data_IF_912180579987
#
_entry.id   IF_912180579987
#
_cell.length_a   1.000
_cell.length_b   1.000
_cell.length_c   1.000
_cell.angle_alpha   90.00
_cell.angle_beta   90.00
_cell.angle_gamma   90.00
#
_symmetry.space_group_name_H-M   'P 1'
#
loop_
_entity.id
_entity.type
_entity.pdbx_description
1 polymer ?
#
# COMPACT_ATOMS: atom_id res chain seq x y z
N UNK A 1 42.53 -66.20 -35.12
CA UNK A 1 42.32 -65.86 -33.73
C UNK A 1 42.19 -64.45 -33.69
N UNK A 2 40.88 -63.88 -34.25
CA UNK A 2 41.10 -61.90 -33.87
C UNK A 2 40.62 -61.71 -32.65
N UNK A 3 40.69 -61.09 -31.62
CA UNK A 3 40.75 -60.73 -30.41
C UNK A 3 39.85 -58.98 -30.43
N UNK A 4 38.37 -59.19 -30.78
CA UNK A 4 38.01 -57.75 -30.54
C UNK A 4 37.99 -56.97 -29.10
N UNK A 5 38.54 -55.73 -29.98
CA UNK A 5 38.09 -54.50 -29.03
C UNK A 5 36.88 -54.09 -28.30
N UNK A 6 36.25 -54.32 -27.67
CA UNK A 6 35.28 -53.69 -27.38
C UNK A 6 35.71 -51.93 -26.72
N UNK A 7 34.55 -50.85 -27.64
CA UNK A 7 35.08 -49.49 -27.09
C UNK A 7 33.67 -49.11 -26.21
N UNK A 8 33.75 -49.19 -25.25
CA UNK A 8 32.59 -48.88 -24.33
C UNK A 8 32.71 -46.71 -24.65
N UNK A 9 31.72 -46.60 -25.39
CA UNK A 9 31.24 -45.19 -24.98
C UNK A 9 29.87 -44.72 -23.79
N UNK A 10 31.00 -43.77 -23.40
CA UNK A 10 30.27 -43.06 -21.91
C UNK A 10 29.40 -41.92 -22.78
N UNK A 11 27.97 -42.12 -22.70
CA UNK A 11 27.22 -40.95 -22.80
C UNK A 11 27.28 -40.27 -21.32
N UNK A 12 27.68 -38.83 -21.76
CA UNK A 12 27.79 -37.94 -20.59
C UNK A 12 26.46 -37.62 -20.83
N UNK A 13 25.11 -37.95 -19.81
CA UNK A 13 23.98 -36.80 -19.26
C UNK A 13 24.60 -35.58 -18.72
N UNK A 14 23.84 -34.49 -19.59
CA UNK A 14 24.02 -33.38 -19.45
C UNK A 14 22.72 -33.47 -18.33
N UNK A 15 23.00 -32.84 -16.88
CA UNK A 15 21.31 -33.09 -16.22
C UNK A 15 21.74 -31.51 -16.22
N UNK A 16 20.55 -30.95 -17.13
CA UNK A 16 20.26 -29.11 -16.82
C UNK A 16 19.52 -29.37 -15.68
N UNK A 17 20.09 -29.03 -14.73
CA UNK A 17 19.54 -28.70 -13.12
C UNK A 17 18.69 -27.26 -13.58
N UNK A 18 17.33 -27.66 -13.33
CA UNK A 18 16.67 -26.34 -13.85
C UNK A 18 17.11 -25.25 -13.07
N UNK A 19 17.02 -23.74 -13.18
CA UNK A 19 17.44 -22.80 -12.59
C UNK A 19 16.21 -23.01 -11.38
N UNK A 20 16.39 -23.22 -10.24
CA UNK A 20 15.49 -22.79 -9.47
C UNK A 20 14.94 -21.36 -9.59
N UNK A 21 13.83 -20.93 -10.14
CA UNK A 21 13.49 -19.51 -10.30
C UNK A 21 13.14 -18.80 -9.32
N UNK A 22 14.47 -18.19 -9.08
CA UNK A 22 14.51 -17.01 -7.75
C UNK A 22 13.14 -16.68 -7.88
N UNK A 23 12.56 -16.32 -6.83
CA UNK A 23 11.43 -15.66 -6.30
C UNK A 23 11.71 -14.00 -6.22
N UNK A 24 10.90 -12.99 -6.35
CA UNK A 24 11.06 -11.53 -6.68
C UNK A 24 10.98 -10.95 -5.43
N UNK A 25 12.42 -10.43 -4.85
CA UNK A 25 12.04 -9.56 -3.17
C UNK A 25 11.16 -8.14 -3.61
N UNK A 26 11.35 -7.51 -4.49
CA UNK A 26 10.42 -6.70 -4.50
C UNK A 26 9.30 -6.91 -5.70
N UNK A 27 8.22 -7.02 -5.03
CA UNK A 27 7.12 -6.95 -6.04
C UNK A 27 5.13 -6.47 -5.05
N UNK A 28 5.24 -5.80 -6.17
CA UNK A 28 3.63 -5.68 -5.47
C UNK A 28 2.55 -5.86 -4.85
N UNK A 29 2.43 -5.50 -2.86
CA UNK A 29 1.80 -5.90 -2.43
C UNK A 29 2.40 -6.72 -1.28
N UNK A 30 3.83 -7.25 -1.78
CA UNK A 30 4.77 -7.94 -0.30
C UNK A 30 5.10 -6.85 0.48
N UNK A 31 5.13 -7.65 1.69
CA UNK A 31 5.36 -6.93 3.17
C UNK A 31 6.55 -6.04 2.94
N UNK A 32 6.84 -4.85 3.03
CA UNK A 32 8.10 -3.90 3.71
C UNK A 32 8.55 -3.51 5.37
N UNK A 33 9.64 -2.82 5.70
CA UNK A 33 10.19 -3.16 6.78
C UNK A 33 10.60 -1.84 7.02
N UNK A 34 10.45 -0.48 7.55
CA UNK A 34 11.29 0.89 7.41
C UNK A 34 11.66 0.72 9.56
N UNK A 35 12.60 1.11 9.42
CA UNK A 35 13.56 1.21 10.65
C UNK A 35 13.32 2.43 11.45
N UNK A 36 12.88 3.20 12.19
CA UNK A 36 13.69 4.09 12.88
C UNK A 36 14.86 4.28 13.52
N UNK A 37 15.30 5.67 13.59
CA UNK A 37 16.65 5.78 14.44
C UNK A 37 16.38 5.61 15.34
N UNK A 38 16.93 4.85 16.09
CA UNK A 38 16.41 4.47 17.82
C UNK A 38 18.02 5.32 18.58
N UNK A 39 17.76 6.42 19.07
CA UNK A 39 19.16 6.41 20.28
C UNK A 39 20.02 5.91 20.94
N UNK A 40 21.37 6.01 21.03
CA UNK A 40 21.90 5.05 22.02
C UNK A 40 21.83 4.65 23.47
N UNK A 41 21.21 6.11 23.85
CA UNK A 41 20.69 6.06 25.07
C UNK A 41 18.90 5.42 25.32
N UNK A 42 18.08 5.34 24.51
CA UNK A 42 17.02 4.88 24.52
C UNK A 42 17.08 3.23 24.88
N UNK A 43 15.88 3.15 25.76
CA UNK A 43 15.64 1.63 26.03
C UNK A 43 15.51 0.85 25.19
N UNK A 44 14.58 0.93 24.29
CA UNK A 44 14.35 1.15 22.79
C UNK A 44 15.78 0.23 22.05
N UNK A 45 16.91 0.77 22.03
CA UNK A 45 17.97 0.88 21.44
C UNK A 45 18.18 -0.81 21.59
N UNK A 46 18.15 -1.76 22.42
CA UNK A 46 18.75 -2.97 22.28
C UNK A 46 17.78 -3.93 22.51
N UNK A 47 15.94 -3.46 21.95
CA UNK A 47 15.14 -4.08 21.60
C UNK A 47 15.30 -4.84 19.94
N UNK A 48 14.85 -6.11 19.62
CA UNK A 48 14.87 -6.42 18.53
C UNK A 48 13.83 -5.33 17.56
N UNK A 49 14.69 -5.34 16.49
CA UNK A 49 14.49 -4.59 15.08
C UNK A 49 12.90 -4.66 15.05
N UNK A 50 12.51 -5.49 15.06
CA UNK A 50 11.16 -6.05 14.96
C UNK A 50 10.03 -5.29 15.77
N UNK A 51 10.44 -4.91 17.08
CA UNK A 51 9.73 -3.89 17.56
C UNK A 51 9.23 -3.15 17.46
N UNK A 52 10.17 -2.00 16.89
CA UNK A 52 10.19 -0.42 16.37
C UNK A 52 9.93 -0.72 15.71
N UNK A 53 9.47 -1.31 14.47
CA UNK A 53 9.22 -1.52 12.84
C UNK A 53 8.16 -0.45 12.57
N UNK A 54 8.14 0.31 11.16
CA UNK A 54 6.96 0.56 10.89
C UNK A 54 6.61 -0.62 9.20
N UNK A 55 5.35 -1.11 9.79
CA UNK A 55 5.03 -2.11 9.26
C UNK A 55 4.57 -0.81 7.64
N UNK A 56 5.10 -1.69 6.35
CA UNK A 56 4.23 -0.61 5.31
C UNK A 56 3.82 -1.96 3.66
N UNK A 57 3.41 -2.20 3.06
CA UNK A 57 3.45 -2.59 1.65
C UNK A 57 4.07 -2.09 0.82
N UNK A 58 4.91 -3.09 0.02
CA UNK A 58 5.81 -2.66 -1.74
C UNK A 58 4.38 -2.13 -2.21
N UNK A 59 4.67 -1.28 -2.87
CA UNK A 59 4.10 -0.32 -4.32
C UNK A 59 4.39 -1.14 -5.81
N UNK A 60 4.45 -0.01 -6.64
CA UNK A 60 4.42 -0.22 -7.62
C UNK A 60 5.98 0.01 -7.99
N UNK A 61 7.15 -1.36 -7.89
CA UNK A 61 8.35 -1.59 -9.14
C UNK A 61 8.08 -1.27 -10.09
N UNK A 62 9.40 -0.79 -10.31
CA UNK A 62 9.92 -0.78 -12.18
C UNK A 62 11.27 0.39 -12.33
N UNK A 63 11.15 0.30 -13.88
CA UNK A 63 12.50 0.86 -14.28
C UNK A 63 11.96 2.28 -15.24
N UNK A 64 12.77 3.28 -14.24
CA UNK A 64 12.42 4.52 -15.41
C UNK A 64 13.91 5.06 -16.21
N UNK A 65 12.95 5.29 -17.08
CA UNK A 65 13.92 5.97 -18.57
C UNK A 65 14.70 7.25 -17.80
N UNK A 66 15.11 7.70 -17.60
CA UNK A 66 15.64 9.49 -16.97
C UNK A 66 16.10 9.90 -18.63
N UNK A 67 16.00 11.62 -18.15
CA UNK A 67 16.21 12.53 -19.65
C UNK A 67 17.20 12.28 -20.12
N UNK A 68 18.22 11.64 -19.29
CA UNK A 68 19.65 11.27 -20.30
C UNK A 68 19.83 10.24 -20.87
N UNK A 69 18.74 9.18 -20.71
CA UNK A 69 18.65 8.24 -21.17
C UNK A 69 19.15 6.86 -19.99
N UNK A 70 19.59 7.37 -19.47
CA UNK A 70 19.98 6.55 -18.42
C UNK A 70 18.72 5.77 -17.63
N UNK A 71 18.78 4.69 -16.87
CA UNK A 71 18.01 3.55 -16.69
C UNK A 71 18.33 3.44 -15.03
N UNK A 72 17.17 3.49 -14.22
CA UNK A 72 17.26 3.48 -12.67
C UNK A 72 16.13 2.53 -12.15
N UNK A 73 16.20 1.41 -11.58
CA UNK A 73 15.10 0.60 -10.52
C UNK A 73 14.88 1.31 -9.31
N UNK A 74 12.92 1.37 -9.57
CA UNK A 74 12.61 2.06 -8.51
C UNK A 74 11.66 1.57 -8.03
N UNK A 75 10.75 1.82 -6.81
CA UNK A 75 9.32 1.30 -6.16
C UNK A 75 9.00 3.15 -5.92
N UNK A 76 7.27 2.80 -6.54
CA UNK A 76 6.88 3.95 -5.90
C UNK A 76 5.59 3.53 -4.25
N UNK A 77 5.64 4.12 -3.59
CA UNK A 77 5.27 3.74 -2.51
C UNK A 77 4.41 5.27 -1.65
N UNK A 78 4.07 4.93 -0.67
CA UNK A 78 3.44 5.88 0.64
C UNK A 78 4.19 6.65 1.59
N UNK A 79 4.03 8.05 1.11
CA UNK A 79 5.40 8.98 2.04
C UNK A 79 5.95 8.45 3.33
N UNK A 80 4.38 8.33 3.87
CA UNK A 80 4.34 8.47 5.24
C UNK A 80 5.21 6.88 5.59
N UNK A 81 5.32 6.14 4.70
CA UNK A 81 5.74 4.86 5.58
C UNK A 81 7.70 5.24 5.50
N UNK A 82 8.23 5.85 4.59
CA UNK A 82 9.50 6.38 4.71
C UNK A 82 9.88 7.71 5.26
N UNK A 83 9.20 8.78 5.02
CA UNK A 83 9.34 10.03 5.66
C UNK A 83 8.60 10.47 6.75
N UNK A 84 8.12 9.45 7.60
CA UNK A 84 7.40 9.52 8.79
C UNK A 84 5.94 10.68 8.08
N UNK A 85 5.70 11.67 9.42
CA UNK A 85 4.49 12.84 9.35
C UNK A 85 4.82 13.59 9.74
N UNK A 86 3.73 14.49 9.56
CA UNK A 86 3.63 15.93 10.35
C UNK A 86 3.81 15.98 12.11
N UNK A 87 2.49 15.08 12.56
CA UNK A 87 2.71 14.43 13.38
C UNK A 87 3.22 13.54 14.11
N UNK A 88 4.13 12.57 13.57
CA UNK A 88 4.97 11.20 14.10
C UNK A 88 6.38 11.61 12.91
N UNK A 89 7.07 12.53 13.37
CA UNK A 89 8.06 13.19 12.69
C UNK A 89 9.61 11.89 12.80
N UNK A 90 9.06 11.38 12.26
CA UNK A 90 10.12 10.00 13.28
C UNK A 90 11.06 9.84 12.05
N UNK A 91 12.71 10.45 12.54
CA UNK A 91 14.21 9.92 11.75
C UNK A 91 13.66 8.64 11.44
N UNK A 92 13.19 8.07 10.37
CA UNK A 92 13.73 6.65 9.95
C UNK A 92 14.95 6.62 9.33
N UNK A 93 15.91 5.00 9.49
CA UNK A 93 16.73 4.91 7.78
C UNK A 93 15.94 4.72 6.57
N UNK A 94 17.21 5.40 6.09
CA UNK A 94 16.78 5.36 4.71
C UNK A 94 16.41 4.36 3.94
N UNK A 95 17.39 3.27 4.52
CA UNK A 95 17.28 1.82 3.82
C UNK A 95 15.41 1.33 4.22
N UNK A 96 15.07 0.80 3.13
CA UNK A 96 13.52 -0.46 3.23
C UNK A 96 13.88 -1.31 2.86
N UNK A 97 13.67 -2.56 3.94
CA UNK A 97 13.95 -3.63 3.84
C UNK A 97 12.63 -4.84 3.62
N UNK A 98 13.21 -5.76 3.29
CA UNK A 98 12.69 -7.28 3.39
C UNK A 98 12.09 -8.03 4.05
N UNK A 99 11.23 -8.74 4.92
CA UNK A 99 11.50 -9.64 5.97
C UNK A 99 11.07 -11.03 5.51
N UNK A 100 12.61 -11.57 5.40
CA UNK A 100 12.60 -12.54 4.83
C UNK A 100 12.97 -14.06 5.80
N UNK A 101 12.31 -14.88 5.76
CA UNK A 101 12.37 -16.20 6.87
C UNK A 101 14.18 -16.20 7.58
N UNK A 102 15.08 -16.23 6.79
CA UNK A 102 16.06 -16.07 7.38
C UNK A 102 16.67 -14.53 7.98
N UNK A 103 16.02 -13.39 7.94
CA UNK A 103 16.55 -11.97 8.34
C UNK A 103 16.27 -11.28 7.35
N UNK A 104 16.20 -9.87 8.01
CA UNK A 104 15.90 -8.59 6.96
C UNK A 104 16.92 -8.09 5.84
N UNK A 105 16.64 -7.99 4.68
CA UNK A 105 17.29 -7.71 3.28
C UNK A 105 16.89 -6.38 2.65
N UNK A 106 18.09 -5.55 2.85
CA UNK A 106 17.68 -4.12 2.52
C UNK A 106 17.37 -4.71 0.43
N UNK A 107 16.48 -3.79 0.23
CA UNK A 107 16.17 -3.60 -1.16
C UNK A 107 16.48 -2.45 -1.95
N UNK A 108 16.52 -1.22 -1.51
CA UNK A 108 16.89 0.07 -1.49
C UNK A 108 16.54 1.20 -0.24
N UNK A 109 16.71 2.10 -1.18
CA UNK A 109 16.56 3.51 -0.23
C UNK A 109 15.76 4.11 -0.98
N UNK A 110 15.19 5.30 -0.12
CA UNK A 110 14.15 6.23 -0.25
C UNK A 110 14.72 7.55 -1.20
N UNK A 111 13.89 8.18 -1.79
CA UNK A 111 14.61 8.95 -2.98
C UNK A 111 13.60 10.51 -2.80
N UNK A 112 12.16 9.89 -3.51
CA UNK A 112 11.67 11.11 -3.83
C UNK A 112 10.73 11.25 -3.05
N UNK A 113 9.50 12.48 -3.15
CA UNK A 113 8.34 12.51 -2.04
C UNK A 113 9.31 13.48 -0.98
N UNK A 114 8.27 13.46 0.07
CA UNK A 114 8.37 14.35 1.28
C UNK A 114 7.72 13.99 2.36
N UNK A 115 7.97 14.45 3.43
CA UNK A 115 7.13 13.92 4.45
C UNK A 115 5.55 14.51 4.28
N UNK A 116 4.29 13.93 4.75
CA UNK A 116 3.25 14.35 4.09
C UNK A 116 2.57 14.45 5.65
N UNK A 117 1.31 15.89 5.44
CA UNK A 117 0.88 16.04 6.60
C UNK A 117 0.27 15.11 7.08
N UNK A 118 -0.10 14.97 8.38
CA UNK A 118 -0.99 14.17 9.41
C UNK A 118 -1.18 15.21 10.75
N UNK A 119 -2.96 14.58 10.65
CA UNK A 119 -3.13 16.18 11.88
C UNK A 119 -2.63 15.39 13.11
N UNK A 120 -2.00 15.95 14.00
CA UNK A 120 -2.22 15.90 14.94
C UNK A 120 -3.57 15.38 16.13
N UNK A 121 -3.14 15.11 17.20
CA UNK A 121 -4.38 14.95 18.29
C UNK A 121 -4.90 16.16 18.63
N UNK A 122 -4.45 17.45 18.34
CA UNK A 122 -5.39 18.72 18.33
C UNK A 122 -5.70 19.13 17.30
N UNK A 123 -6.10 18.27 15.77
CA UNK A 123 -6.00 18.64 14.85
C UNK A 123 -7.08 20.19 14.49
N UNK A 124 -7.08 21.03 13.48
CA UNK A 124 -8.24 22.13 13.48
C UNK A 124 -8.72 21.67 12.17
N UNK A 125 -9.68 21.96 11.64
CA UNK A 125 -10.19 21.70 10.03
C UNK A 125 -9.80 21.78 8.93
N UNK A 126 -8.18 23.15 9.36
CA UNK A 126 -7.25 23.39 8.18
C UNK A 126 -6.25 22.19 8.61
N UNK A 127 -6.24 21.85 9.30
CA UNK A 127 -5.08 20.14 9.54
C UNK A 127 -5.86 18.81 8.98
N UNK A 128 -6.78 18.74 9.07
CA UNK A 128 -8.09 17.97 8.41
C UNK A 128 -7.82 18.20 7.11
N UNK A 129 -8.26 19.74 6.39
CA UNK A 129 -8.22 19.75 5.23
C UNK A 129 -6.89 18.90 4.52
N UNK A 130 -5.64 19.77 5.20
CA UNK A 130 -4.49 19.20 4.67
C UNK A 130 -3.89 17.50 4.40
N UNK A 131 -4.66 16.80 5.36
CA UNK A 131 -4.22 15.63 5.26
C UNK A 131 -5.34 14.46 4.63
N UNK A 132 -6.40 15.71 3.66
CA UNK A 132 -6.90 14.96 3.10
C UNK A 132 -6.83 15.09 1.75
N UNK A 133 -5.95 16.29 1.16
CA UNK A 133 -5.80 17.31 0.22
C UNK A 133 -3.99 17.28 -0.42
N UNK A 134 -3.77 16.82 0.84
CA UNK A 134 -1.94 17.11 0.42
C UNK A 134 -1.48 15.09 -0.11
N UNK A 135 -0.58 15.48 -0.78
CA UNK A 135 0.50 14.27 -1.44
C UNK A 135 0.72 13.47 0.01
N UNK A 136 0.34 12.06 -0.77
CA UNK A 136 1.29 10.85 0.12
C UNK A 136 1.80 9.91 -0.39
N UNK A 137 2.86 10.22 -1.78
CA UNK A 137 3.68 9.52 -2.48
C UNK A 137 5.09 9.71 -1.80
N UNK A 138 6.36 8.41 -2.43
CA UNK A 138 7.54 8.34 -2.38
C UNK A 138 7.64 7.64 -3.16
N UNK A 139 9.13 7.93 -3.45
CA UNK A 139 9.87 6.80 -4.50
C UNK A 139 10.55 5.65 -3.68
N UNK A 140 10.92 4.91 -3.81
CA UNK A 140 12.67 3.96 -3.57
C UNK A 140 13.11 4.06 -4.40
N UNK A 141 14.41 4.31 -4.39
CA UNK A 141 15.76 3.80 -5.30
C UNK A 141 16.18 2.12 -4.61
N UNK A 142 15.70 1.79 -6.10
CA UNK A 142 15.97 -0.34 -5.65
C UNK A 142 17.33 -0.33 -6.34
N UNK A 143 17.82 -1.34 -5.29
CA UNK A 143 19.29 -1.96 -5.35
C UNK A 143 19.07 -2.95 -6.69
N UNK A 144 20.51 -2.86 -7.50
CA UNK A 144 20.90 -2.89 -8.88
C UNK A 144 20.48 -4.59 -8.81
N UNK A 145 20.85 -5.33 -7.44
CA UNK A 145 20.63 -6.68 -7.63
C UNK A 145 19.40 -6.98 -6.84
N UNK A 146 18.31 -6.06 -6.64
CA UNK A 146 16.70 -6.47 -6.07
C UNK A 146 16.14 -6.75 -7.16
N UNK A 147 15.89 -8.16 -6.88
CA UNK A 147 14.92 -9.19 -7.73
C UNK A 147 13.44 -8.04 -7.96
N UNK A 148 12.80 -7.98 -9.22
CA UNK A 148 11.78 -7.46 -9.20
C UNK A 148 10.73 -8.15 -10.13
N UNK A 149 9.43 -8.22 -9.63
CA UNK A 149 8.16 -8.64 -10.44
C UNK A 149 6.92 -7.66 -10.64
N UNK A 150 6.68 -7.76 -11.96
CA UNK A 150 4.83 -7.37 -11.66
C UNK A 150 3.87 -7.90 -11.30
N UNK A 151 4.37 -8.93 -10.90
CA UNK A 151 3.55 -10.02 -9.77
C UNK A 151 2.45 -9.57 -8.84
N UNK A 152 0.83 -8.70 -8.41
CA UNK A 152 0.58 -8.25 -7.46
C UNK A 152 0.02 -9.54 -6.86
N UNK A 153 0.59 -9.99 -5.80
CA UNK A 153 0.11 -10.37 -4.57
C UNK A 153 0.18 -10.09 -3.28
N UNK A 154 -0.49 -10.92 -2.15
CA UNK A 154 -0.24 -10.33 -0.92
C UNK A 154 -0.87 -11.35 -0.25
N UNK A 155 -0.39 -11.63 1.04
CA UNK A 155 -0.86 -12.46 2.23
C UNK A 155 -1.14 -11.41 3.31
N UNK A 156 -2.16 -11.83 4.38
CA UNK A 156 -2.62 -10.80 5.22
C UNK A 156 -1.45 -11.23 6.28
N UNK A 157 -2.05 -10.22 6.99
CA UNK A 157 -0.65 -10.59 8.32
C UNK A 157 -0.94 -12.04 9.32
N UNK A 158 -1.72 -12.82 8.80
CA UNK A 158 -1.51 -14.06 9.75
C UNK A 158 -1.13 -15.65 8.43
N UNK A 159 -0.65 -14.39 7.17
CA UNK A 159 -0.27 -15.52 6.10
C UNK A 159 -1.51 -15.99 4.87
N UNK A 160 -2.51 -15.75 5.18
CA UNK A 160 -3.60 -16.06 4.56
C UNK A 160 -3.55 -15.25 3.08
N UNK A 161 -3.63 -15.92 1.58
CA UNK A 161 -3.79 -15.49 0.38
C UNK A 161 -5.71 -15.28 0.27
N UNK A 162 -5.89 -14.15 -0.40
CA UNK A 162 -7.48 -13.50 -0.37
C UNK A 162 -7.48 -13.16 -1.87
N UNK A 163 -6.98 -14.25 -2.83
CA UNK A 163 -6.90 -14.12 -4.25
C UNK A 163 -6.32 -14.70 -5.40
N UNK A 164 -6.06 -14.72 -6.35
CA UNK A 164 -5.03 -15.43 -7.40
C UNK A 164 -4.13 -13.84 -7.51
N UNK A 165 -2.48 -14.39 -7.76
CA UNK A 165 -2.03 -13.33 -7.98
C UNK A 165 -2.01 -12.49 -9.57
N UNK A 166 -1.88 -11.29 -9.58
CA UNK A 166 -2.47 -10.55 -10.88
C UNK A 166 -1.28 -9.90 -11.40
N UNK A 167 -0.94 -10.57 -12.73
CA UNK A 167 -0.13 -9.60 -13.72
C UNK A 167 -0.11 -8.18 -14.11
N UNK A 168 0.66 -7.21 -13.73
CA UNK A 168 0.38 -5.89 -14.03
C UNK A 168 0.67 -5.96 -15.13
N UNK A 169 -0.08 -4.68 -15.93
CA UNK A 169 -0.11 -4.36 -17.29
C UNK A 169 0.52 -3.16 -17.60
N UNK A 170 0.58 -1.84 -16.78
CA UNK A 170 1.07 -0.53 -16.95
C UNK A 170 0.68 0.25 -15.63
N UNK A 171 1.12 1.67 -15.64
CA UNK A 171 0.65 2.70 -14.45
C UNK A 171 -0.37 3.30 -15.36
N UNK A 172 -2.09 3.51 -14.62
CA UNK A 172 -2.83 4.24 -15.35
C UNK A 172 -2.31 5.80 -15.14
N UNK A 173 -2.37 6.24 -16.04
CA UNK A 173 -1.91 7.79 -16.42
C UNK A 173 -3.20 8.58 -16.18
N UNK A 174 -3.28 9.51 -15.16
CA UNK A 174 -4.42 10.17 -14.93
C UNK A 174 -4.28 11.58 -15.18
N UNK A 175 -5.21 12.15 -15.77
CA UNK A 175 -5.22 13.65 -15.91
C UNK A 175 -4.77 14.32 -14.62
N UNK A 176 -4.14 15.50 -14.87
CA UNK A 176 -3.70 16.37 -13.68
C UNK A 176 -4.82 17.23 -13.17
N UNK A 177 -4.94 17.12 -11.69
CA UNK A 177 -6.13 18.26 -11.22
C UNK A 177 -4.74 18.66 -10.74
N UNK A 178 -5.74 20.19 -10.05
CA UNK A 178 -5.17 20.91 -9.22
C UNK A 178 -5.39 20.56 -7.90
N UNK A 179 -4.08 21.06 -6.54
CA UNK A 179 -5.00 20.57 -5.29
C UNK A 179 -5.49 20.75 -4.98
N UNK A 180 -6.89 19.83 -3.91
CA UNK A 180 -7.82 20.28 -3.63
C UNK A 180 -9.32 20.30 -4.79
N UNK A 181 -8.74 20.14 -6.43
CA UNK A 181 -9.85 19.63 -7.14
C UNK A 181 -10.47 18.53 -7.34
N UNK A 182 -12.01 18.88 -7.27
CA UNK A 182 -12.59 17.58 -7.41
C UNK A 182 -12.80 16.90 -8.97
N UNK A 183 -13.13 15.42 -8.88
CA UNK A 183 -13.50 14.91 -10.19
C UNK A 183 -14.01 13.85 -9.90
N UNK A 184 -15.09 13.21 -10.67
CA UNK A 184 -15.90 12.24 -10.41
C UNK A 184 -15.62 10.99 -11.93
N UNK A 185 -14.57 11.60 -12.72
CA UNK A 185 -14.58 10.55 -13.78
C UNK A 185 -14.07 9.06 -13.43
N UNK A 186 -13.69 8.88 -12.24
CA UNK A 186 -13.65 7.79 -12.00
C UNK A 186 -14.84 6.80 -11.07
N UNK A 187 -15.75 7.28 -11.36
CA UNK A 187 -17.13 7.04 -10.20
C UNK A 187 -17.59 5.88 -10.77
N UNK A 188 -17.37 4.46 -9.83
CA UNK A 188 -18.16 3.48 -10.43
C UNK A 188 -16.88 2.68 -10.36
N UNK A 189 -16.13 3.25 -10.86
CA UNK A 189 -14.46 2.15 -11.45
C UNK A 189 -14.16 0.94 -10.93
N UNK A 190 -14.25 -0.20 -11.07
CA UNK A 190 -13.55 -0.98 -9.92
C UNK A 190 -11.66 -0.59 -9.52
N UNK A 191 -11.80 -1.02 -8.08
CA UNK A 191 -9.98 -1.27 -7.96
C UNK A 191 -9.96 -2.31 -6.33
N UNK A 192 -8.56 -2.68 -6.66
CA UNK A 192 -8.29 -3.92 -6.05
C UNK A 192 -7.00 -3.36 -5.48
N UNK A 193 -6.87 -3.27 -4.16
CA UNK A 193 -5.31 -3.46 -3.34
C UNK A 193 -5.15 -4.81 -2.90
N UNK A 194 -3.51 -4.72 -3.34
CA UNK A 194 -2.74 -5.54 -1.95
C UNK A 194 -1.90 -4.89 -0.64
N UNK A 195 -2.43 -5.84 0.36
CA UNK A 195 -1.48 -5.40 1.70
C UNK A 195 -1.31 -6.48 2.68
N UNK A 196 -0.22 -5.70 3.29
CA UNK A 196 0.25 -7.18 4.44
C UNK A 196 -0.89 -7.32 5.59
N UNK A 197 -1.68 -6.21 5.57
CA UNK A 197 -2.49 -6.41 6.70
C UNK A 197 -4.09 -7.16 6.59
N UNK A 198 -4.45 -6.62 5.29
CA UNK A 198 -5.29 -7.10 4.84
C UNK A 198 -5.63 -8.04 3.97
N UNK A 199 -4.76 -8.63 3.23
CA UNK A 199 -4.48 -9.33 1.59
C UNK A 199 -4.73 -8.04 0.91
N UNK A 200 -5.26 -9.19 0.49
CA UNK A 200 -6.16 -8.21 -1.30
C UNK A 200 -7.56 -8.23 -0.81
N UNK A 201 -8.32 -6.68 -0.96
CA UNK A 201 -9.68 -6.13 -0.87
C UNK A 201 -9.75 -5.54 -1.82
N UNK A 202 -11.09 -5.43 -2.27
CA UNK A 202 -11.54 -4.67 -3.76
C UNK A 202 -13.14 -4.04 -3.63
N UNK A 203 -13.51 -2.94 -4.09
CA UNK A 203 -14.03 -2.15 -3.99
C UNK A 203 -14.39 -1.46 -5.36
N UNK A 204 -14.98 -0.20 -5.29
CA UNK A 204 -15.13 0.70 -6.07
C UNK A 204 -15.09 2.22 -5.41
N UNK A 205 -14.91 2.97 -7.03
CA UNK A 205 -13.99 4.27 -6.64
C UNK A 205 -14.96 4.66 -7.04
N UNK A 206 -15.05 6.48 -6.15
CA UNK A 206 -16.14 7.49 -5.56
C UNK A 206 -15.71 8.42 -6.67
N UNK A 207 -14.37 8.86 -6.17
CA UNK A 207 -14.35 10.45 -6.84
C UNK A 207 -12.61 10.09 -6.98
N UNK A 208 -11.81 11.53 -7.31
CA UNK A 208 -10.97 12.04 -6.99
C UNK A 208 -10.63 13.48 -6.68
N UNK A 209 -9.91 13.58 -5.40
CA UNK A 209 -9.47 15.07 -5.11
C UNK A 209 -7.98 15.65 -5.02
N UNK A 210 -7.79 16.23 -5.97
CA UNK A 210 -6.38 16.13 -7.01
C UNK A 210 -6.17 14.68 -7.51
N UNK A 211 -4.42 14.58 -7.20
CA UNK A 211 -4.17 13.25 -7.22
C UNK A 211 -4.47 11.73 -6.65
N UNK A 212 -5.46 12.08 -5.60
CA UNK A 212 -5.72 10.95 -4.75
C UNK A 212 -6.49 10.37 -4.92
N UNK A 213 -7.09 9.05 -5.38
CA UNK A 213 -8.50 8.27 -5.63
C UNK A 213 -9.12 8.02 -4.17
N UNK A 214 -10.38 8.56 -4.13
CA UNK A 214 -11.40 8.32 -3.09
C UNK A 214 -12.08 6.57 -3.29
N UNK A 215 -12.15 5.69 -3.14
CA UNK A 215 -12.93 4.68 -2.90
C UNK A 215 -13.43 3.93 -1.65
N UNK A 216 -14.26 2.56 -1.83
CA UNK A 216 -15.03 1.86 -0.36
C UNK A 216 -14.25 0.90 -0.42
N UNK A 217 -13.27 0.22 0.12
CA UNK A 217 -12.42 -0.70 -0.21
C UNK A 217 -12.09 -0.62 1.93
N UNK A 218 -11.85 -1.90 2.22
CA UNK A 218 -11.38 -1.87 3.55
C UNK A 218 -9.70 -1.84 3.10
N UNK A 219 -9.14 -1.36 4.42
CA UNK A 219 -7.58 -0.77 4.50
C UNK A 219 -7.31 -0.69 5.70
N UNK A 220 -6.31 -1.85 5.84
CA UNK A 220 -5.99 -1.51 7.66
C UNK A 220 -4.34 -0.92 7.55
N UNK A 221 -3.97 -0.94 8.88
CA UNK A 221 -2.75 0.04 9.44
C UNK A 221 -1.72 -1.27 8.64
N UNK A 222 -0.80 -0.96 8.35
CA UNK A 222 0.20 -1.51 7.61
C UNK A 222 -0.17 -1.75 6.61
N UNK A 223 -0.82 -1.76 5.18
CA UNK A 223 -1.38 -1.80 3.72
C UNK A 223 -1.03 -0.87 3.22
N UNK A 224 -0.44 0.56 3.88
CA UNK A 224 0.15 1.57 3.70
C UNK A 224 1.29 1.52 2.36
N UNK A 225 1.34 2.23 1.23
CA UNK A 225 2.17 1.83 0.40
C UNK A 225 2.31 1.02 -0.65
N UNK A 226 0.98 -0.31 -0.07
CA UNK A 226 0.55 -1.04 -0.88
C UNK A 226 -0.57 -0.68 -2.20
N UNK A 227 -0.18 -1.66 -3.44
CA UNK A 227 -0.73 -1.48 -4.95
C UNK A 227 -2.03 -1.48 -5.21
N UNK A 228 -2.90 -0.52 -5.50
CA UNK A 228 -3.69 -0.08 -6.04
C UNK A 228 -4.10 -0.52 -7.58
N UNK A 229 -4.99 -1.39 -7.94
CA UNK A 229 -5.20 -1.52 -9.43
C UNK A 229 -6.66 -1.47 -9.79
N UNK A 230 -6.63 -1.64 -11.27
CA UNK A 230 -7.93 -2.22 -11.65
C UNK A 230 -8.20 -3.95 -12.12
N UNK A 231 -9.10 -4.36 -11.72
CA UNK A 231 -8.96 -5.39 -11.87
C UNK A 231 -9.28 -6.03 -13.02
N UNK A 232 -9.84 -5.43 -13.96
CA UNK A 232 -9.97 -5.66 -15.45
C UNK A 232 -9.03 -5.39 -16.48
N UNK A 233 -8.85 -4.47 -16.33
CA UNK A 233 -7.43 -3.66 -17.29
C UNK A 233 -5.92 -4.12 -16.86
N UNK A 234 -5.81 -4.43 -15.47
CA UNK A 234 -4.45 -4.46 -14.54
C UNK A 234 -3.53 -3.65 -14.37
N UNK A 235 -4.12 -2.22 -14.80
CA UNK A 235 -3.44 -1.36 -14.87
C UNK A 235 -3.21 -0.97 -13.37
N UNK A 236 -2.13 -0.40 -12.77
CA UNK A 236 -1.27 0.30 -10.83
C UNK A 236 -2.56 1.78 -11.71
N UNK A 237 -3.27 1.82 -10.71
CA UNK A 237 -3.80 3.27 -10.65
C UNK A 237 -2.86 4.22 -8.91
N UNK A 238 -2.53 3.42 -8.52
CA UNK A 238 -1.43 3.93 -7.27
C UNK A 238 -1.29 3.60 -6.07
N UNK A 239 -0.91 3.85 -4.39
CA UNK A 239 -0.74 3.36 -3.65
C UNK A 239 -1.49 3.45 -2.37
N UNK A 240 -1.77 2.72 -1.48
CA UNK A 240 -2.51 2.56 -0.39
C UNK A 240 -2.15 4.05 0.53
N UNK A 241 -2.73 4.98 1.30
CA UNK A 241 -2.28 5.60 2.00
C UNK A 241 -2.47 6.02 3.67
N UNK A 242 -4.10 6.21 3.37
CA UNK A 242 -5.32 6.38 4.66
C UNK A 242 -6.01 6.02 4.28
N UNK A 243 -6.86 5.80 5.43
CA UNK A 243 -8.44 5.47 5.49
C UNK A 243 -9.16 5.91 6.82
N UNK A 244 -10.57 6.18 6.12
CA UNK A 244 -11.37 5.94 7.05
C UNK A 244 -12.73 4.94 7.62
N UNK A 245 -12.63 4.07 7.90
CA UNK A 245 -13.23 2.46 7.89
C UNK A 245 -13.44 1.92 7.02
N UNK A 246 -14.57 2.06 6.02
CA UNK A 246 -14.36 1.40 4.66
C UNK A 246 -14.11 2.74 3.13
N UNK A 247 -13.90 3.59 3.74
CA UNK A 247 -13.34 4.63 3.05
C UNK A 247 -11.60 4.71 2.81
N UNK A 248 -11.05 4.28 1.62
CA UNK A 248 -9.39 4.37 1.54
C UNK A 248 -9.14 5.08 0.49
N UNK A 249 -8.34 5.97 0.48
CA UNK A 249 -7.57 7.31 -0.19
C UNK A 249 -6.41 6.01 -0.84
N UNK A 250 -6.25 6.11 -1.99
CA UNK A 250 -4.75 6.05 -2.74
C UNK A 250 -3.95 7.25 -3.82
N UNK A 251 -3.09 6.99 -3.08
CA UNK A 251 -2.45 8.45 -4.28
C UNK A 251 -2.36 7.68 -5.78
N UNK A 252 -2.05 8.30 -6.57
CA UNK A 252 -1.69 7.85 -7.81
C UNK A 252 -0.11 7.56 -7.93
N UNK A 253 -0.08 6.90 -8.65
CA UNK A 253 1.05 6.37 -8.81
C UNK A 253 1.72 7.15 -9.94
N UNK A 254 0.94 7.36 -11.19
CA UNK A 254 1.86 8.39 -11.87
C UNK A 254 2.51 9.88 -11.25
N UNK A 255 1.89 10.42 -10.95
CA UNK A 255 2.57 11.75 -10.00
C UNK A 255 3.83 11.61 -9.51
N UNK A 256 3.56 10.43 -9.22
CA UNK A 256 5.11 10.23 -7.73
C UNK A 256 6.53 9.88 -8.74
N UNK A 257 6.15 9.44 -10.37
CA UNK A 257 7.23 9.37 -11.04
C UNK A 257 7.32 10.33 -11.93
N UNK A 258 6.11 11.25 -12.31
CA UNK A 258 5.81 12.27 -13.09
C UNK A 258 7.15 13.44 -11.98
N UNK A 259 7.08 13.95 -11.25
CA UNK A 259 7.50 14.76 -10.20
C UNK A 259 8.90 14.43 -9.67
N UNK A 260 8.90 13.21 -9.55
CA UNK A 260 10.85 12.64 -9.03
C UNK A 260 11.34 12.87 -10.32
N UNK A 261 10.73 12.29 -11.19
CA UNK A 261 11.71 11.99 -13.38
C UNK A 261 11.74 12.89 -13.59
N UNK A 262 10.56 13.93 -13.42
CA UNK A 262 10.43 15.07 -14.28
C UNK A 262 9.93 14.44 -15.33
N UNK A 263 9.33 13.33 -15.74
CA UNK A 263 8.14 12.76 -17.01
C UNK A 263 7.29 13.71 -16.98
N UNK A 264 6.78 14.15 -18.51
CA UNK A 264 5.57 14.87 -18.43
C UNK A 264 4.32 14.41 -18.59
N UNK A 265 3.23 14.92 -17.84
CA UNK A 265 2.16 14.34 -17.40
C UNK A 265 1.51 13.99 -19.35
N UNK A 266 0.97 12.75 -18.92
CA UNK A 266 0.58 11.56 -20.11
C UNK A 266 1.91 11.12 -20.54
N UNK A 267 2.56 10.65 -20.03
CA UNK A 267 3.68 10.13 -20.85
C UNK A 267 4.61 9.44 -19.95
N UNK A 268 3.58 8.79 -18.79
CA UNK A 268 4.81 7.82 -17.82
C UNK A 268 5.19 6.41 -17.99
N UNK A 269 4.22 5.69 -19.02
CA UNK A 269 4.48 4.56 -19.94
C UNK A 269 5.31 4.76 -20.68
N UNK A 270 5.76 5.71 -21.12
CA UNK A 270 7.00 6.26 -22.37
C UNK A 270 7.93 5.68 -21.63
N UNK A 271 8.06 6.16 -20.30
CA UNK A 271 9.53 6.24 -19.12
C UNK A 271 9.49 5.48 -18.25
N UNK A 272 8.36 5.20 -17.74
CA UNK A 272 8.52 4.23 -16.33
C UNK A 272 7.88 2.82 -17.60
N UNK A 273 8.49 1.85 -16.82
CA UNK A 273 8.51 0.10 -16.85
C UNK A 273 8.27 -0.89 -16.37
N UNK A 274 7.03 -1.69 -16.79
CA UNK A 274 7.11 -2.67 -14.96
C UNK A 274 8.60 -3.72 -15.43
N UNK A 275 8.66 -4.45 -14.96
CA UNK A 275 9.41 -5.45 -14.29
C UNK A 275 9.16 -6.50 -15.70
N UNK A 276 9.80 -6.56 -16.57
CA UNK A 276 9.60 -8.26 -17.16
C UNK A 276 8.97 -9.67 -16.61
N UNK A 277 9.63 -9.92 -15.58
CA UNK A 277 9.75 -11.01 -14.59
C UNK A 277 7.86 -10.98 -14.33
N UNK A 278 7.41 -11.96 -14.52
CA UNK A 278 5.75 -12.84 -13.72
C UNK A 278 6.38 -13.97 -12.59
N UNK A 279 7.72 -14.04 -11.83
CA UNK A 279 7.52 -14.75 -11.04
C UNK A 279 6.86 -14.21 -9.95
N UNK A 280 6.52 -15.25 -9.17
CA UNK A 280 5.74 -15.09 -7.87
C UNK A 280 7.02 -14.19 -7.12
N UNK A 281 6.46 -13.45 -5.63
CA UNK A 281 7.68 -12.52 -4.88
C UNK A 281 8.20 -14.26 -4.03
N UNK A 282 9.12 -13.49 -3.41
CA UNK A 282 9.76 -14.32 -1.90
C UNK A 282 8.99 -14.62 -0.83
N UNK A 283 9.09 -16.26 -0.96
CA UNK A 283 8.16 -15.85 0.78
C UNK A 283 8.71 -15.38 1.56
N UNK A 284 7.81 -13.98 2.42
CA UNK A 284 8.17 -13.21 3.52
C UNK A 284 7.36 -13.82 4.93
N UNK A 285 8.41 -13.21 6.08
CA UNK A 285 7.55 -13.42 7.49
C UNK A 285 6.03 -12.42 7.08
N UNK A 286 5.22 -12.64 8.08
CA UNK A 286 4.30 -11.86 8.13
C UNK A 286 4.14 -11.15 9.31
N UNK A 287 3.36 -10.05 9.23
CA UNK A 287 3.07 -8.87 10.49
C UNK A 287 2.81 -9.87 11.96
N UNK A 288 1.65 -10.44 11.84
CA UNK A 288 1.92 -11.15 13.28
C UNK A 288 3.02 -12.22 13.53
N UNK A 289 3.78 -12.65 12.57
CA UNK A 289 5.05 -13.75 12.77
C UNK A 289 5.95 -12.27 13.75
N UNK A 290 6.08 -11.97 12.84
CA UNK A 290 7.22 -10.25 13.33
C UNK A 290 6.73 -10.07 14.93
N UNK A 291 5.06 -9.96 15.08
CA UNK A 291 4.77 -9.12 16.41
C UNK A 291 4.45 -10.13 18.03
N UNK A 292 4.42 -11.52 16.91
CA UNK A 292 4.59 -12.50 18.44
C UNK A 292 5.96 -13.07 18.87
N UNK A 293 6.87 -12.32 17.68
CA UNK A 293 8.31 -12.90 18.47
C UNK A 293 8.46 -11.53 19.18
N UNK A 294 7.93 -10.37 19.22
CA UNK A 294 8.11 -9.60 19.67
C UNK A 294 7.71 -9.33 21.11
N UNK A 295 6.48 -9.84 21.11
CA UNK A 295 5.59 -10.04 22.64
C UNK A 295 6.64 -11.06 23.17
N UNK A 296 6.77 -12.15 22.93
CA UNK A 296 7.34 -13.11 23.23
C UNK A 296 9.04 -12.96 23.83
N UNK A 297 9.43 -11.52 23.44
CA UNK A 297 10.88 -11.45 23.55
C UNK A 297 10.47 -10.19 24.73
N UNK A 298 9.60 -9.16 24.92
CA UNK A 298 9.12 -8.42 26.00
C UNK A 298 8.43 -9.51 27.37
N UNK A 299 7.81 -10.20 27.03
CA UNK A 299 7.61 -10.87 28.25
C UNK A 299 8.81 -11.80 29.17
N UNK A 300 10.02 -11.81 28.32
CA UNK A 300 11.22 -12.24 28.85
C UNK A 300 12.15 -11.04 29.51
N UNK A 301 12.38 -10.13 28.80
CA UNK A 301 13.84 -8.55 28.69
C UNK A 301 12.82 -7.70 29.67
N UNK A 302 11.38 -7.72 29.56
CA UNK A 302 11.19 -6.07 29.91
C UNK A 302 9.40 -6.20 30.42
N UNK A 303 9.28 -7.16 31.04
CA UNK A 303 8.10 -7.39 31.36
C UNK A 303 7.25 -6.47 32.14
N UNK A 304 7.23 -5.03 32.74
CA UNK A 304 6.81 -3.71 32.63
C UNK A 304 6.63 -2.79 31.57
N UNK A 305 6.69 -3.53 30.59
CA UNK A 305 6.58 -3.40 29.35
C UNK A 305 5.71 -3.97 28.58
N UNK A 306 5.22 -4.80 28.90
CA UNK A 306 4.42 -5.76 28.56
C UNK A 306 2.74 -5.55 28.33
N UNK A 307 2.45 -5.36 27.63
CA UNK A 307 1.03 -4.69 27.18
C UNK A 307 -0.24 -5.25 28.19
N UNK A 308 -0.98 -4.30 29.15
CA UNK A 308 -1.81 -4.70 30.01
C UNK A 308 -2.77 -5.63 29.05
N UNK A 309 -3.80 -5.87 29.48
CA UNK A 309 -4.91 -6.40 28.59
C UNK A 309 -5.97 -5.36 28.34
N UNK A 310 -6.52 -5.62 27.10
CA UNK A 310 -7.10 -3.85 26.64
C UNK A 310 -7.78 -3.59 27.25
N UNK A 311 -8.15 -2.63 28.18
CA UNK A 311 -9.42 -2.52 28.62
C UNK A 311 -10.25 -1.69 27.31
N UNK A 312 -11.44 -1.37 27.35
CA UNK A 312 -12.47 -1.27 25.81
C UNK A 312 -11.91 0.32 25.65
N UNK A 313 -12.46 0.23 24.00
CA UNK A 313 -11.83 1.27 22.91
C UNK A 313 -12.18 2.12 23.54
N UNK A 314 -11.55 3.28 23.68
CA UNK A 314 -12.15 4.42 23.91
C UNK A 314 -13.31 4.91 23.01
N UNK A 315 -14.43 5.22 23.33
CA UNK A 315 -16.03 5.56 22.46
C UNK A 315 -15.90 6.53 21.15
N UNK A 316 -14.66 7.19 21.18
CA UNK A 316 -14.56 7.82 19.90
C UNK A 316 -14.12 6.20 18.59
N UNK A 317 -13.60 5.04 19.16
CA UNK A 317 -13.29 4.41 18.15
C UNK A 317 -14.61 3.72 18.10
N UNK A 318 -15.44 3.52 19.25
CA UNK A 318 -16.68 2.74 18.56
C UNK A 318 -17.42 4.16 17.75
N UNK A 319 -17.54 4.94 18.00
CA UNK A 319 -18.20 6.20 17.18
C UNK A 319 -17.56 5.78 15.27
N UNK A 320 -16.33 6.02 15.48
CA UNK A 320 -15.77 5.71 14.10
C UNK A 320 -16.54 4.44 13.45
N UNK A 321 -15.77 3.55 14.48
CA UNK A 321 -16.15 2.19 13.77
C UNK A 321 -17.87 2.07 13.20
N UNK A 322 -19.02 2.74 14.17
CA UNK A 322 -20.48 2.87 14.04
C UNK A 322 -20.43 2.93 12.64
N UNK A 323 -19.91 4.72 12.39
CA UNK A 323 -19.90 5.55 11.30
C UNK A 323 -19.13 4.40 10.19
N UNK A 324 -18.29 4.54 10.34
CA UNK A 324 -17.80 3.04 9.15
C UNK A 324 -19.00 2.14 8.48
N UNK A 325 -19.77 1.29 9.70
CA UNK A 325 -20.61 0.52 9.48
C UNK A 325 -21.49 1.42 8.76
N UNK A 326 -22.45 2.53 9.24
CA UNK A 326 -23.28 3.20 8.80
C UNK A 326 -22.86 3.31 7.08
N UNK A 327 -21.31 3.57 6.73
CA UNK A 327 -20.65 4.04 5.55
C UNK A 327 -21.17 3.16 4.60
N UNK A 328 -20.85 1.63 5.20
CA UNK A 328 -20.92 0.46 4.79
C UNK A 328 -22.46 0.42 3.90
N UNK A 329 -22.99 0.09 4.91
CA UNK A 329 -24.68 0.30 4.93
C UNK A 329 -25.01 1.03 3.70
N UNK A 330 -24.81 2.13 3.76
CA UNK A 330 -25.24 3.16 2.85
C UNK A 330 -24.36 3.25 1.21
N UNK A 331 -23.29 2.72 1.25
CA UNK A 331 -22.20 2.58 0.32
C UNK A 331 -23.20 1.29 -0.46
N UNK A 332 -23.13 -0.19 0.19
CA UNK A 332 -23.86 -1.41 0.11
C UNK A 332 -24.62 -1.15 -0.38
N UNK A 333 -25.87 -0.40 -0.14
CA UNK A 333 -27.67 0.25 -0.60
C UNK A 333 -27.26 1.06 -2.10
N UNK A 334 -26.10 1.74 -2.23
CA UNK A 334 -26.11 2.62 -3.42
C UNK A 334 -25.69 1.57 -4.17
N UNK A 335 -24.62 1.04 -3.79
CA UNK A 335 -23.84 -0.10 -4.84
C UNK A 335 -25.18 -1.06 -5.50
N UNK A 336 -25.80 -1.81 -4.92
CA UNK A 336 -26.97 -2.60 -5.14
C UNK A 336 -28.13 -1.74 -5.82
N UNK A 337 -28.45 -0.50 -5.59
CA UNK A 337 -29.29 0.43 -6.46
C UNK A 337 -28.66 1.09 -7.85
N UNK A 338 -26.84 1.60 -7.92
CA UNK A 338 -26.60 1.56 -9.37
C UNK A 338 -26.54 0.50 -9.65
N UNK A 339 -26.33 -0.88 -9.58
CA UNK A 339 -26.50 -2.17 -10.42
C UNK A 339 -27.61 -2.82 -11.10
N UNK A 340 -28.60 -2.12 -10.27
CA UNK A 340 -29.93 -2.40 -10.59
C UNK A 340 -30.57 -1.34 -11.74
N UNK A 341 -29.84 -0.35 -12.05
CA UNK A 341 -30.41 0.85 -12.37
C UNK A 341 -29.37 1.17 -14.18
N UNK A 342 -28.61 0.55 -13.88
CA UNK A 342 -27.34 0.35 -14.98
C UNK A 342 -28.64 -0.29 -16.44
N UNK A 343 -29.61 -1.26 -15.83
CA UNK A 343 -30.73 -2.08 -16.68
C UNK A 343 -31.33 -1.24 -17.26
N UNK A 344 -31.89 -0.11 -16.97
CA UNK A 344 -32.65 1.39 -17.52
C UNK A 344 -32.30 2.39 -17.44
N UNK A 345 -31.72 3.14 -18.86
CA UNK A 345 -31.18 4.31 -18.69
C UNK A 345 -32.67 5.14 -18.43
N UNK A 346 -33.84 5.13 -18.22
CA UNK A 346 -34.41 6.38 -18.01
C UNK A 346 -34.33 6.50 -16.24
N UNK A 347 -33.28 6.24 -15.35
CA UNK A 347 -32.76 6.09 -14.07
C UNK A 347 -31.24 6.93 -13.94
N UNK A 348 -31.00 6.95 -14.98
CA UNK A 348 -29.57 7.95 -14.71
C UNK A 348 -29.72 8.84 -14.21
N UNK A 349 -30.93 9.45 -14.52
CA UNK A 349 -30.91 11.51 -13.32
C UNK A 349 -31.17 10.65 -11.91
N UNK A 350 -31.71 9.95 -11.45
CA UNK A 350 -31.61 9.01 -9.96
C UNK A 350 -30.78 9.03 -9.67
N UNK A 351 -30.08 7.94 -10.60
CA UNK A 351 -28.53 6.94 -9.99
C UNK A 351 -27.69 8.43 -9.26
N UNK A 352 -27.76 9.53 -10.22
CA UNK A 352 -26.95 10.80 -9.92
C UNK A 352 -26.81 11.63 -8.65
N UNK A 353 -28.44 11.61 -8.58
CA UNK A 353 -29.24 12.49 -7.14
C UNK A 353 -28.80 11.34 -6.17
N UNK A 354 -29.18 10.25 -6.05
CA UNK A 354 -28.65 8.98 -5.10
C UNK A 354 -27.43 9.47 -4.65
N UNK A 355 -26.19 9.38 -5.58
CA UNK A 355 -24.57 9.07 -5.18
C UNK A 355 -24.37 10.66 -4.52
N UNK A 356 -25.49 11.81 -4.84
CA UNK A 356 -25.07 12.90 -4.27
C UNK A 356 -25.67 12.95 -3.21
N UNK A 357 -26.60 12.38 -2.76
CA UNK A 357 -26.86 12.38 -1.24
C UNK A 357 -26.25 11.20 -0.72
N UNK A 358 -25.62 10.27 -0.84
CA UNK A 358 -24.87 9.34 -0.76
C UNK A 358 -23.55 9.88 -0.29
N UNK A 359 -22.84 10.53 -0.84
CA UNK A 359 -21.78 11.56 -0.66
C UNK A 359 -21.77 12.51 0.08
N UNK A 360 -23.42 13.24 0.29
CA UNK A 360 -23.20 14.49 1.24
C UNK A 360 -23.08 13.51 2.72
N UNK A 361 -24.15 11.99 2.92
CA UNK A 361 -24.01 11.78 3.92
C UNK A 361 -22.76 11.07 4.56
N UNK A 362 -22.08 10.44 3.54
CA UNK A 362 -20.80 10.48 3.97
C UNK A 362 -20.15 11.20 4.19
N UNK A 363 -20.10 12.44 4.02
CA UNK A 363 -19.70 13.78 4.30
C UNK A 363 -19.93 14.16 5.75
N UNK A 364 -20.70 14.11 5.82
CA UNK A 364 -21.75 14.07 7.23
C UNK A 364 -21.14 12.50 8.12
N UNK A 365 -20.86 11.28 7.96
CA UNK A 365 -20.58 10.49 9.02
C UNK A 365 -19.22 11.16 9.28
N UNK A 366 -18.19 11.06 7.99
CA UNK A 366 -17.01 11.59 8.43
C UNK A 366 -16.69 12.71 9.11
N UNK A 367 -17.56 14.08 9.29
CA UNK A 367 -18.01 14.88 10.14
C UNK A 367 -18.13 14.46 11.53
N UNK A 368 -19.14 13.82 11.68
CA UNK A 368 -19.25 13.05 12.97
C UNK A 368 -18.29 12.06 13.45
N UNK A 369 -17.35 11.22 12.84
CA UNK A 369 -16.32 10.68 13.03
C UNK A 369 -15.40 12.22 13.89
N UNK A 370 -15.03 13.05 12.80
CA UNK A 370 -14.15 14.19 13.41
C UNK A 370 -14.84 14.94 14.45
N UNK A 371 -15.84 15.07 14.90
CA UNK A 371 -16.43 15.52 16.02
C UNK A 371 -16.38 14.58 17.36
N UNK A 372 -16.63 13.10 17.37
CA UNK A 372 -16.46 12.11 18.13
C UNK A 372 -15.07 11.95 19.14
N UNK A 373 -14.01 12.27 17.82
CA UNK A 373 -12.47 12.32 18.01
C UNK A 373 -12.42 14.03 18.66
N UNK A 374 -13.14 14.80 18.10
CA UNK A 374 -12.55 16.09 18.70
C UNK A 374 -12.85 16.41 20.48
N UNK A 375 -13.86 15.64 20.48
CA UNK A 375 -14.72 15.47 21.96
C UNK A 375 -14.00 14.52 23.38
N UNK A 376 -13.64 13.63 22.56
CA UNK A 376 -12.46 12.76 22.90
C UNK A 376 -11.32 13.20 23.18
N UNK A 377 -11.16 14.26 22.50
CA UNK A 377 -9.39 14.84 22.85
C UNK A 377 -9.61 15.69 23.62
N UNK A 378 -10.59 16.56 24.18
CA UNK A 378 -11.15 17.42 24.94
C UNK A 378 -11.15 16.77 26.61
N UNK A 379 -11.53 15.85 26.63
CA UNK A 379 -11.79 14.84 27.88
C UNK A 379 -11.05 13.77 28.31
N UNK A 380 -9.78 13.45 27.57
CA UNK A 380 -8.93 12.63 28.26
C UNK A 380 -7.53 14.08 28.88
#
# INVERSE_FOLDING_TARGET
>A
MRIRRTAWALMASLTCVPAVATAAEVAPGAPMRIYPVIEQDDPLAQAPQHMVTQYCTQGVPGTVTLPDGSQKNVMVTAAHCVWGTTAQPDESHPEIYVPLPEGDRVIGVREGGRQPFEAGEEATLEDVYHQVIDDDWATIALDEDAEMTRVADSVDQFGQSHGEPVVLTGVRDYPYLEQGQLSFDNLGQPICQDGQTSGRTCGVQLMRVGNRLWSVQAIDSGDSGGINYDPHTREALGVSTDGFGLLSITQAADVALEETYGIPDGQVNERFRLPESEQPHTPMRTMDADRQEALAWVEVNAPEYAPEPASEPPAAVEVAQANGQAAVEEIAQWGEQALNSVQDPASIPTVIDNARDSAAYLGDLAADTFFAFDEALREG
#
